data_IF_302577203804
#
_entry.id   IF_302577203804
#
_cell.length_a   1.000
_cell.length_b   1.000
_cell.length_c   1.000
_cell.angle_alpha   90.00
_cell.angle_beta   90.00
_cell.angle_gamma   90.00
#
_symmetry.space_group_name_H-M   'P 1'
#
loop_
_entity.id
_entity.type
_entity.pdbx_description
1 polymer ?
#
# COMPACT_ATOMS: atom_id res chain seq x y z
N UNK A 1 -21.02 -0.16 7.89
CA UNK A 1 -20.54 -0.69 7.03
C UNK A 1 -20.52 -1.50 6.69
N UNK A 2 -21.09 -2.34 5.59
CA UNK A 2 -20.84 -3.64 4.50
C UNK A 2 -19.39 -4.39 5.27
N UNK A 3 -19.61 -5.60 6.15
CA UNK A 3 -18.53 -6.33 6.53
C UNK A 3 -18.11 -6.79 5.33
N UNK A 4 -17.89 -7.20 4.09
CA UNK A 4 -17.43 -7.50 2.69
C UNK A 4 -16.22 -6.56 2.54
N UNK A 5 -16.16 -5.12 3.24
CA UNK A 5 -15.47 -4.09 2.36
C UNK A 5 -14.43 -3.95 3.49
N UNK A 6 -14.34 -4.41 4.91
CA UNK A 6 -14.12 -4.02 5.94
C UNK A 6 -11.76 -4.41 5.57
N UNK A 7 -11.74 -5.65 4.74
CA UNK A 7 -10.57 -6.14 4.52
C UNK A 7 -10.24 -5.49 3.63
N UNK A 8 -10.83 -4.52 2.71
CA UNK A 8 -10.22 -3.62 1.66
C UNK A 8 -9.43 -2.32 2.06
N UNK A 9 -10.13 -1.93 3.65
CA UNK A 9 -9.90 -0.96 4.24
C UNK A 9 -8.52 -1.44 5.14
N UNK A 10 -8.41 -2.31 5.63
CA UNK A 10 -7.66 -2.68 6.71
C UNK A 10 -6.09 -3.13 5.49
N UNK A 11 -6.50 -3.63 4.44
CA UNK A 11 -5.13 -3.87 3.33
C UNK A 11 -4.55 -2.28 2.89
N UNK A 12 -5.44 -1.44 2.32
CA UNK A 12 -5.00 0.01 2.34
C UNK A 12 -3.99 0.01 3.47
N UNK A 13 -4.06 0.49 4.33
CA UNK A 13 -3.81 0.52 5.51
C UNK A 13 -2.01 0.00 5.73
N UNK A 14 -2.58 -1.17 6.08
CA UNK A 14 -1.11 -2.04 6.21
C UNK A 14 -0.12 -1.80 4.92
N UNK A 15 -0.92 -1.06 3.58
CA UNK A 15 0.26 -0.88 2.07
C UNK A 15 0.49 0.37 2.30
N UNK A 16 -0.10 1.46 3.18
CA UNK A 16 0.97 2.61 3.83
C UNK A 16 2.58 2.76 4.27
N UNK A 17 3.16 2.66 3.07
CA UNK A 17 4.75 2.48 2.97
C UNK A 17 4.98 1.19 3.00
N UNK A 18 4.00 0.46 3.44
CA UNK A 18 4.34 -0.87 3.90
C UNK A 18 4.63 -1.26 5.32
N UNK A 19 4.75 0.14 6.24
CA UNK A 19 4.96 -0.08 7.60
C UNK A 19 3.86 -1.00 8.50
N UNK A 20 2.80 -0.66 8.07
CA UNK A 20 1.26 -1.65 8.89
C UNK A 20 1.52 -2.99 8.92
N UNK A 21 1.74 -3.77 7.45
CA UNK A 21 2.13 -4.87 7.32
C UNK A 21 3.27 -5.41 7.57
N UNK A 22 4.46 -4.81 7.74
CA UNK A 22 6.15 -4.76 8.94
C UNK A 22 5.64 -4.99 9.65
N UNK A 23 5.10 -3.58 10.80
CA UNK A 23 4.54 -4.83 11.95
C UNK A 23 3.52 -5.60 12.50
N UNK A 24 2.45 -6.35 11.47
CA UNK A 24 2.01 -7.32 11.41
C UNK A 24 3.04 -8.50 11.45
N UNK A 25 3.97 -8.45 10.22
CA UNK A 25 4.73 -9.66 10.37
C UNK A 25 5.71 -10.32 11.63
N UNK A 26 6.28 -8.59 11.90
CA UNK A 26 7.01 -8.97 13.59
C UNK A 26 6.34 -9.02 14.60
N UNK A 27 5.12 -8.93 15.03
CA UNK A 27 3.77 -9.71 15.44
C UNK A 27 3.64 -10.68 15.31
N UNK A 28 3.99 -11.58 14.23
CA UNK A 28 3.50 -12.63 13.97
C UNK A 28 1.87 -12.71 13.71
N UNK A 29 1.60 -11.45 13.11
CA UNK A 29 -0.20 -11.85 13.13
C UNK A 29 -0.19 -11.64 11.44
N UNK A 30 0.74 -12.14 10.84
CA UNK A 30 1.01 -11.86 9.36
C UNK A 30 1.72 -13.31 9.01
N UNK A 31 2.09 -13.83 7.84
CA UNK A 31 3.02 -14.29 7.01
C UNK A 31 3.75 -13.55 5.48
N UNK A 32 4.59 -13.88 5.68
CA UNK A 32 4.40 -13.18 3.92
C UNK A 32 6.27 -14.34 3.36
N UNK A 33 6.48 -14.49 2.35
CA UNK A 33 7.18 -15.19 1.66
C UNK A 33 8.17 -14.54 0.43
N UNK A 34 9.08 -14.73 0.50
CA UNK A 34 9.94 -14.01 -0.50
C UNK A 34 10.00 -14.62 -1.67
N UNK A 35 9.46 -14.66 -3.14
CA UNK A 35 8.99 -15.27 -3.87
C UNK A 35 10.65 -15.02 -5.09
N UNK A 36 11.37 -14.10 -4.58
CA UNK A 36 12.36 -14.15 -5.53
C UNK A 36 13.08 -12.93 -6.01
N UNK A 37 13.85 -12.32 -7.36
CA UNK A 37 14.13 -11.29 -7.57
C UNK A 37 13.04 -10.63 -9.00
N UNK A 38 12.82 -9.90 -9.23
CA UNK A 38 11.71 -9.41 -10.47
C UNK A 38 11.53 -7.68 -10.33
N UNK A 39 11.78 -7.90 -12.09
CA UNK A 39 11.49 -6.36 -12.67
C UNK A 39 10.17 -5.78 -12.19
N UNK A 40 10.36 -5.09 -11.78
CA UNK A 40 8.70 -3.99 -12.14
C UNK A 40 8.70 -2.91 -12.45
N UNK A 41 8.20 -2.19 -13.33
CA UNK A 41 7.98 -0.77 -13.96
C UNK A 41 9.72 0.07 -14.10
N UNK A 42 11.01 -0.97 -14.41
CA UNK A 42 11.98 -0.64 -14.80
C UNK A 42 13.01 -0.63 -13.66
N UNK A 43 12.22 -1.07 -12.04
CA UNK A 43 13.63 -1.47 -11.22
C UNK A 43 13.72 -2.67 -10.91
N UNK A 44 14.50 -3.01 -10.51
CA UNK A 44 15.13 -4.35 -10.07
C UNK A 44 15.14 -4.49 -8.53
N UNK A 45 13.70 -5.79 -8.37
CA UNK A 45 13.00 -5.37 -7.11
C UNK A 45 12.99 -6.84 -6.53
N UNK A 46 13.02 -7.01 -5.06
CA UNK A 46 12.41 -8.18 -4.45
C UNK A 46 11.10 -8.38 -4.17
N UNK A 47 10.73 -9.55 -4.83
CA UNK A 47 9.03 -10.12 -5.01
C UNK A 47 8.86 -10.75 -3.76
N UNK A 48 7.95 -9.97 -2.40
CA UNK A 48 7.16 -10.59 -1.52
C UNK A 48 5.83 -10.64 -1.64
N UNK A 49 5.26 -12.13 -1.50
CA UNK A 49 3.68 -12.53 -1.41
C UNK A 49 3.56 -12.48 -0.11
N UNK A 50 2.49 -11.83 -0.13
CA UNK A 50 1.64 -12.00 1.37
C UNK A 50 0.21 -12.59 1.39
N UNK A 51 -0.63 -13.18 2.04
CA UNK A 51 -1.88 -13.57 2.05
C UNK A 51 -2.82 -12.66 2.61
N UNK A 52 -3.31 -11.40 1.82
CA UNK A 52 -4.27 -10.70 2.27
C UNK A 52 -6.10 -11.29 2.25
N UNK A 53 -6.54 -10.34 2.53
CA UNK A 53 -8.02 -10.61 2.36
C UNK A 53 -9.01 -11.18 1.41
N UNK A 54 -8.54 -10.67 0.01
CA UNK A 54 -9.02 -11.27 -1.29
C UNK A 54 -8.04 -12.01 -2.38
N UNK A 55 -7.23 -12.72 -1.35
CA UNK A 55 -6.23 -13.50 -1.87
C UNK A 55 -4.91 -13.20 -2.00
N UNK A 56 -3.90 -13.57 -2.36
CA UNK A 56 -2.35 -13.27 -2.72
C UNK A 56 -1.82 -11.76 -2.92
N UNK A 57 -1.52 -10.52 -2.09
CA UNK A 57 -0.74 -9.43 -2.23
C UNK A 57 0.82 -9.60 -2.98
N UNK A 58 1.11 -9.49 -3.85
CA UNK A 58 2.25 -8.92 -4.77
C UNK A 58 3.03 -7.87 -4.29
N UNK A 59 4.27 -7.65 -3.04
CA UNK A 59 4.95 -6.87 -2.86
C UNK A 59 6.22 -6.77 -3.33
N UNK A 60 6.53 -5.38 -4.32
CA UNK A 60 7.42 -5.15 -5.08
C UNK A 60 8.29 -4.17 -4.65
N UNK A 61 9.80 -4.30 -3.07
CA UNK A 61 11.00 -3.86 -3.08
C UNK A 61 11.46 -3.76 -3.23
N UNK A 62 12.05 -2.39 -3.88
CA UNK A 62 13.42 -1.90 -4.66
C UNK A 62 14.21 -2.67 -4.14
N UNK A 63 15.26 -2.98 -4.84
CA UNK A 63 16.66 -3.88 -4.21
C UNK A 63 17.69 -3.15 -3.70
N UNK A 64 17.66 -2.02 -4.15
CA UNK A 64 18.52 -0.87 -3.49
C UNK A 64 18.58 -0.59 -2.30
N UNK A 65 16.82 0.14 -2.32
CA UNK A 65 16.33 0.80 -1.08
C UNK A 65 15.67 0.56 -0.03
N UNK A 66 15.44 -0.98 -0.44
CA UNK A 66 14.70 -1.81 0.33
C UNK A 66 13.22 -0.91 0.86
N UNK A 67 12.94 -0.12 0.10
CA UNK A 67 11.59 0.57 0.10
C UNK A 67 10.37 -0.25 -1.00
N UNK A 68 9.04 0.06 -0.62
CA UNK A 68 7.82 -0.88 -1.31
C UNK A 68 7.67 0.32 -2.12
N UNK A 69 7.73 0.08 -3.88
CA UNK A 69 8.00 0.64 -5.03
C UNK A 69 6.72 0.28 -5.33
N UNK A 70 5.74 -0.82 -5.07
CA UNK A 70 4.93 -1.22 -5.44
C UNK A 70 3.70 -2.50 -5.13
N UNK A 71 2.88 -2.49 -5.66
CA UNK A 71 1.83 -3.72 -5.16
C UNK A 71 0.89 -3.82 -6.52
N UNK A 72 0.93 -5.58 -6.38
CA UNK A 72 -0.21 -5.59 -7.25
C UNK A 72 -1.22 -7.05 -6.23
N UNK A 73 -2.36 -6.56 -6.44
CA UNK A 73 -3.88 -7.52 -5.84
C UNK A 73 -4.87 -7.06 -6.48
N UNK A 74 -5.67 -8.53 -5.81
CA UNK A 74 -7.36 -8.37 -6.79
C UNK A 74 -7.86 -7.80 -5.71
N UNK A 75 -9.00 -6.72 -5.71
CA UNK A 75 -9.77 -5.73 -5.31
C UNK A 75 -11.18 -6.29 -5.53
N UNK A 76 -11.82 -6.65 -4.38
CA UNK A 76 -13.55 -6.78 -4.36
C UNK A 76 -14.42 -5.58 -4.17
N UNK A 77 -14.97 -4.87 -4.98
CA UNK A 77 -15.31 -3.36 -4.68
C UNK A 77 -17.44 -3.76 -4.81
N UNK A 78 -17.97 -2.46 -4.36
CA UNK A 78 -19.47 -3.10 -5.63
C UNK A 78 -19.39 -2.41 -6.71
N UNK A 79 -18.51 -1.87 -7.27
CA UNK A 79 -18.63 -2.23 -9.29
C UNK A 79 -18.05 -3.27 -9.28
N UNK A 80 -17.71 -4.27 -8.43
CA UNK A 80 -17.26 -5.37 -9.08
C UNK A 80 -15.84 -5.32 -8.94
N UNK A 81 -15.21 -6.70 -9.39
CA UNK A 81 -13.74 -7.23 -9.08
C UNK A 81 -12.88 -6.95 -10.14
N UNK A 82 -11.76 -6.49 -9.79
CA UNK A 82 -10.92 -6.25 -10.74
C UNK A 82 -9.49 -6.17 -10.38
N UNK A 83 -7.97 -6.60 -10.85
CA UNK A 83 -6.49 -6.48 -10.58
C UNK A 83 -6.03 -4.88 -10.23
N UNK A 84 -5.78 -4.36 -9.38
CA UNK A 84 -5.17 -3.33 -8.88
C UNK A 84 -4.04 -3.61 -9.04
N UNK A 85 -2.91 -2.81 -9.52
CA UNK A 85 -1.20 -2.10 -8.97
C UNK A 85 -0.83 -1.02 -9.33
N UNK A 86 -0.57 -1.32 -8.20
CA UNK A 86 0.12 0.21 -7.31
C UNK A 86 1.44 0.41 -7.48
N UNK A 87 1.79 1.67 -8.35
CA UNK A 87 3.23 2.30 -8.37
C UNK A 87 3.90 3.33 -7.30
N UNK A 88 4.78 3.27 -6.64
CA UNK A 88 4.83 4.37 -5.43
C UNK A 88 6.27 5.06 -6.13
N UNK A 89 6.34 6.19 -6.04
CA UNK A 89 7.77 6.33 -6.10
C UNK A 89 8.12 8.57 -5.50
N UNK A 90 8.57 8.98 -6.12
CA UNK A 90 9.05 10.26 -5.51
C UNK A 90 9.02 10.04 -3.59
N UNK A 91 9.64 9.61 -3.36
CA UNK A 91 10.39 9.17 -1.90
C UNK A 91 11.04 9.61 -1.06
N UNK A 92 10.44 11.18 -0.28
CA UNK A 92 10.76 11.97 0.48
C UNK A 92 11.00 11.66 1.80
N UNK A 93 12.29 11.68 2.99
CA UNK A 93 12.22 11.87 3.97
C UNK A 93 11.36 12.59 4.79
N UNK A 94 10.33 12.62 5.87
CA UNK A 94 9.56 13.04 6.96
C UNK A 94 9.98 12.84 7.82
N UNK A 95 10.43 13.16 8.81
CA UNK A 95 10.72 13.16 10.61
C UNK A 95 11.52 11.92 10.67
N UNK A 96 12.43 11.71 10.05
CA UNK A 96 13.53 10.30 9.59
C UNK A 96 13.24 9.17 8.77
N UNK A 97 11.84 9.22 8.29
CA UNK A 97 10.95 8.04 7.91
C UNK A 97 10.63 8.52 6.04
N UNK A 98 10.89 7.48 5.22
CA UNK A 98 10.97 7.88 3.86
C UNK A 98 9.16 7.83 3.09
N UNK A 99 9.18 8.58 2.74
CA UNK A 99 7.38 8.29 2.18
C UNK A 99 7.35 8.60 0.76
N UNK A 100 6.68 7.55 0.47
CA UNK A 100 6.08 8.51 -1.60
C UNK A 100 5.01 9.51 -1.31
N UNK A 101 5.54 10.22 -2.04
CA UNK A 101 5.08 11.63 -2.46
C UNK A 101 4.58 11.57 -3.87
N UNK A 102 4.36 10.71 -4.66
CA UNK A 102 3.79 10.15 -5.76
C UNK A 102 3.44 8.69 -6.14
N UNK A 103 2.23 8.91 -6.74
CA UNK A 103 1.68 7.03 -6.78
C UNK A 103 0.76 7.02 -8.21
N UNK A 104 1.39 6.25 -8.82
CA UNK A 104 0.05 5.70 -9.67
C UNK A 104 -0.89 4.27 -9.48
N UNK A 105 -2.15 4.45 -10.16
CA UNK A 105 -3.00 3.24 -9.74
C UNK A 105 -3.29 2.66 -11.35
N UNK A 106 -3.32 1.33 -11.31
CA UNK A 106 -3.53 1.12 -12.43
C UNK A 106 -4.89 0.18 -12.13
N UNK A 107 -6.03 -0.50 -12.91
CA UNK A 107 -7.05 -1.14 -12.51
C UNK A 107 -7.11 -1.92 -13.91
N UNK A 108 -7.11 -3.12 -13.89
CA UNK A 108 -6.91 -4.16 -15.04
C UNK A 108 -6.29 -3.71 -15.98
N UNK A 109 -5.02 -3.27 -15.83
CA UNK A 109 -3.87 -2.38 -16.68
C UNK A 109 -4.42 -0.98 -17.53
N UNK A 110 -6.23 -0.67 -17.25
CA UNK A 110 -5.61 0.90 -17.57
C UNK A 110 -5.75 1.78 -16.65
N UNK A 111 -4.98 3.03 -16.78
CA UNK A 111 -4.47 4.07 -15.84
C UNK A 111 -5.99 4.50 -15.07
N UNK A 112 -5.66 3.91 -13.52
CA UNK A 112 -7.37 4.70 -12.96
C UNK A 112 -6.80 6.09 -12.05
N UNK A 113 -5.81 6.38 -11.25
CA UNK A 113 -5.19 7.11 -10.55
C UNK A 113 -3.54 7.75 -10.57
N UNK A 114 -3.46 9.02 -10.88
CA UNK A 114 -1.97 9.51 -10.76
C UNK A 114 -2.02 10.39 -9.53
N UNK A 115 -1.38 10.71 -8.31
CA UNK A 115 -1.97 11.33 -7.60
C UNK A 115 -0.24 11.83 -6.52
N UNK A 116 -0.24 13.21 -6.88
CA UNK A 116 0.92 14.30 -6.19
C UNK A 116 0.96 14.08 -4.68
N UNK A 117 1.30 13.82 -3.93
CA UNK A 117 1.00 14.52 -2.62
C UNK A 117 1.85 15.84 -1.97
N UNK A 118 1.31 17.13 -2.22
CA UNK A 118 2.23 17.86 -1.96
C UNK A 118 3.01 18.45 -0.51
N UNK A 119 2.48 17.82 0.62
CA UNK A 119 2.44 18.17 1.91
C UNK A 119 2.45 16.79 2.83
N UNK A 120 3.26 16.48 3.63
CA UNK A 120 3.08 15.40 4.52
C UNK A 120 3.45 16.16 6.01
N UNK A 121 2.46 15.85 6.76
CA UNK A 121 2.98 16.15 8.41
C UNK A 121 2.80 14.77 9.53
N UNK A 122 3.51 15.07 10.35
CA UNK A 122 3.36 13.60 10.94
C UNK A 122 2.82 14.52 12.40
N UNK A 123 2.60 13.41 12.67
CA UNK A 123 1.65 13.95 14.39
C UNK A 123 1.36 15.41 14.60
N UNK A 124 0.54 15.97 13.80
CA UNK A 124 -0.02 16.92 13.66
C UNK A 124 -0.81 17.09 14.76
N UNK A 125 -1.11 17.80 15.22
CA UNK A 125 -2.45 17.99 16.42
C UNK A 125 -3.52 18.23 15.79
N UNK A 126 -4.25 16.83 15.79
CA UNK A 126 -5.86 16.94 14.96
C UNK A 126 -6.78 16.97 16.29
N UNK A 127 -7.56 17.63 16.55
CA UNK A 127 -8.60 17.98 17.55
C UNK A 127 -9.24 16.87 17.06
N UNK A 128 -9.77 16.36 18.57
CA UNK A 128 -10.68 15.01 18.34
C UNK A 128 -11.99 15.13 17.79
N UNK A 129 -12.41 15.95 17.69
CA UNK A 129 -13.76 16.72 17.44
C UNK A 129 -14.03 16.49 16.09
N UNK A 130 -12.97 16.48 14.84
CA UNK A 130 -12.61 16.88 13.37
C UNK A 130 -13.02 15.10 13.50
N UNK A 131 -13.27 13.69 14.13
CA UNK A 131 -13.59 12.79 13.50
C UNK A 131 -15.19 12.60 14.33
N UNK A 132 -15.29 13.45 14.37
CA UNK A 132 -17.24 13.46 15.36
C UNK A 132 -17.93 12.88 14.14
N UNK A 133 -18.98 12.52 14.02
CA UNK A 133 -19.96 12.14 12.99
C UNK A 133 -20.53 13.54 12.80
N UNK A 134 -20.64 13.40 11.21
CA UNK A 134 -21.80 15.19 11.11
C UNK A 134 -22.87 14.90 11.62
N UNK A 135 -23.98 15.58 12.10
CA UNK A 135 -25.16 15.73 12.29
C UNK A 135 -25.89 15.66 11.02
#
# INVERSE_FOLDING_TARGET
MPADLSGEYTRGIDLVGGIGLYKKLLAGKAEAEFAGEKEFAGLKTLLVEWGGPTGKVKLYFDAATKLLVGAKYRVISMQGAFEEERRLSDFREVDGVKFPFHWVTYRDGGLYSDLTVKELKLNEKIEASTFAKPQ
#
